data_IF_159768334303
#
_entry.id   IF_159768334303
#
_cell.length_a   1.000
_cell.length_b   1.000
_cell.length_c   1.000
_cell.angle_alpha   90.00
_cell.angle_beta   90.00
_cell.angle_gamma   90.00
#
_symmetry.space_group_name_H-M   'P 1'
#
loop_
_entity.id
_entity.type
_entity.pdbx_description
1 polymer ?
#
# COMPACT_ATOMS: atom_id res chain seq x y z
N UNK A 1 -27.11 -9.22 -0.87
CA UNK A 1 -26.14 -8.12 -0.52
C UNK A 1 -24.72 -8.02 -1.08
N UNK A 2 -23.95 -6.78 -1.49
CA UNK A 2 -22.99 -7.12 -2.25
C UNK A 2 -22.10 -6.85 -0.89
N UNK A 3 -21.65 -7.23 -0.21
CA UNK A 3 -20.42 -7.51 0.79
C UNK A 3 -19.12 -7.01 0.80
N UNK A 4 -18.55 -6.85 -0.21
CA UNK A 4 -17.35 -6.69 -0.93
C UNK A 4 -17.05 -5.68 -0.13
N UNK A 5 -15.80 -5.55 0.72
CA UNK A 5 -15.55 -4.03 0.65
C UNK A 5 -13.97 -3.16 -0.13
N UNK A 6 -14.45 -2.33 -0.49
CA UNK A 6 -13.91 -1.87 -1.65
C UNK A 6 -12.23 -1.31 -1.30
N UNK A 7 -11.82 -2.17 -1.62
CA UNK A 7 -10.15 -2.35 -1.45
C UNK A 7 -10.24 -0.70 -1.40
N UNK A 8 -10.31 0.32 -2.17
CA UNK A 8 -9.61 1.85 -2.29
C UNK A 8 -10.35 1.88 -0.77
N UNK A 9 -11.27 2.12 -0.68
CA UNK A 9 -11.75 2.55 1.26
C UNK A 9 -11.29 1.93 2.23
N UNK A 10 -10.33 0.93 2.18
CA UNK A 10 -9.57 0.18 3.03
C UNK A 10 -8.03 1.11 2.99
N UNK A 11 -7.80 0.97 1.83
CA UNK A 11 -6.48 1.69 1.83
C UNK A 11 -6.73 2.67 2.28
N UNK A 12 -7.60 3.74 1.96
CA UNK A 12 -7.63 5.49 2.54
C UNK A 12 -8.13 5.20 3.58
N UNK A 13 -8.83 4.51 4.13
CA UNK A 13 -9.19 4.49 6.08
C UNK A 13 -7.95 3.86 6.62
N UNK A 14 -6.75 3.17 5.84
CA UNK A 14 -5.13 2.97 6.47
C UNK A 14 -4.53 4.13 6.71
N UNK A 15 -4.06 5.03 5.14
CA UNK A 15 -3.82 6.21 5.23
C UNK A 15 -3.93 7.05 5.97
N UNK A 16 -5.06 7.16 6.22
CA UNK A 16 -6.26 8.42 7.24
C UNK A 16 -5.46 7.97 8.69
N UNK A 17 -5.65 6.65 8.78
CA UNK A 17 -4.94 6.63 10.08
C UNK A 17 -3.71 7.16 10.78
N UNK A 18 -2.66 6.47 9.56
CA UNK A 18 -1.16 7.53 9.23
C UNK A 18 -1.39 8.93 9.69
N UNK A 19 -1.83 9.36 8.67
CA UNK A 19 -1.80 11.07 9.12
C UNK A 19 -2.59 11.40 10.14
N UNK A 20 -3.67 11.24 10.81
CA UNK A 20 -3.98 11.52 12.28
C UNK A 20 -3.45 10.98 13.21
N UNK A 21 -2.31 10.04 12.78
CA UNK A 21 -1.97 9.59 14.38
C UNK A 21 -0.86 11.02 14.84
N UNK A 22 -0.78 10.96 15.78
CA UNK A 22 0.59 12.16 16.29
C UNK A 22 1.09 11.79 16.69
N UNK A 23 1.10 10.60 17.48
CA UNK A 23 2.36 10.02 18.05
C UNK A 23 3.49 9.74 16.76
N UNK A 24 4.53 10.05 16.80
CA UNK A 24 5.60 9.75 15.59
C UNK A 24 5.87 8.43 15.39
N UNK A 25 5.95 7.59 16.59
CA UNK A 25 6.38 5.78 16.59
C UNK A 25 5.29 4.68 16.07
N UNK A 26 4.35 5.66 16.74
CA UNK A 26 3.02 4.83 16.11
C UNK A 26 2.74 5.25 14.50
N UNK A 27 2.86 6.21 14.09
CA UNK A 27 2.82 6.45 12.29
C UNK A 27 3.45 5.81 11.81
N UNK A 28 5.29 5.79 12.37
CA UNK A 28 6.14 4.62 11.78
C UNK A 28 5.63 2.90 11.43
N UNK A 29 4.94 2.79 12.64
CA UNK A 29 4.25 1.67 12.97
C UNK A 29 3.80 1.30 11.89
N UNK A 30 2.51 2.08 11.76
CA UNK A 30 1.82 1.62 11.14
C UNK A 30 1.99 1.71 9.45
N UNK A 31 2.91 2.58 8.89
CA UNK A 31 3.42 2.42 7.90
C UNK A 31 4.43 1.34 7.66
N UNK A 32 4.75 0.61 8.70
CA UNK A 32 5.85 -0.66 8.77
C UNK A 32 4.64 -2.20 8.56
N UNK A 33 3.26 -1.78 9.23
CA UNK A 33 2.13 -2.74 8.83
C UNK A 33 2.04 -2.63 7.43
N UNK A 34 1.86 -1.60 6.83
CA UNK A 34 1.26 -1.34 5.81
C UNK A 34 2.21 -2.30 4.45
N UNK A 35 3.71 -2.02 5.08
CA UNK A 35 4.96 -2.55 4.41
C UNK A 35 4.86 -4.51 4.16
N UNK A 36 4.61 -4.67 5.66
CA UNK A 36 4.60 -6.23 5.47
C UNK A 36 2.95 -6.84 4.86
N UNK A 37 1.78 -5.94 4.99
CA UNK A 37 0.85 -6.30 4.42
C UNK A 37 1.05 -6.14 2.75
N UNK A 38 1.31 -5.66 2.02
CA UNK A 38 1.36 -5.13 0.79
C UNK A 38 2.86 -6.46 0.12
N UNK A 39 3.97 -6.89 0.99
CA UNK A 39 4.49 -8.03 1.01
C UNK A 39 4.31 -9.12 0.89
N UNK A 40 3.27 -9.63 1.99
CA UNK A 40 2.47 -10.95 2.18
C UNK A 40 1.31 -10.76 0.68
N UNK A 41 1.26 -9.70 0.06
CA UNK A 41 0.31 -9.58 -0.82
C UNK A 41 0.78 -10.08 -2.31
N UNK A 42 2.25 -9.35 -2.23
CA UNK A 42 3.14 -9.92 -3.73
C UNK A 42 3.45 -11.19 -3.33
N UNK A 43 3.44 -11.70 -2.43
CA UNK A 43 4.26 -13.06 -2.24
C UNK A 43 2.78 -14.21 -2.16
N UNK A 44 1.92 -13.89 -2.53
CA UNK A 44 0.28 -14.80 -2.28
C UNK A 44 0.01 -14.53 -3.95
N UNK A 45 0.32 -13.36 -4.22
CA UNK A 45 0.30 -13.15 -6.05
C UNK A 45 1.21 -14.00 -6.58
N UNK A 46 2.28 -14.13 -6.58
CA UNK A 46 3.55 -14.43 -7.03
C UNK A 46 3.47 -15.98 -6.94
N UNK A 47 2.53 -16.59 -5.71
CA UNK A 47 2.20 -18.21 -5.37
C UNK A 47 0.99 -18.60 -6.52
N UNK A 48 0.46 -17.75 -6.79
CA UNK A 48 -0.59 -18.04 -7.57
C UNK A 48 -0.45 -18.23 -9.10
N UNK A 49 0.50 -17.38 -9.62
CA UNK A 49 1.06 -17.72 -11.38
C UNK A 49 1.39 -18.64 -10.98
N UNK A 50 1.02 -19.03 -12.57
CA UNK A 50 1.61 -20.33 -13.35
C UNK A 50 2.85 -19.81 -13.86
N UNK A 51 3.99 -20.52 -14.70
CA UNK A 51 5.10 -20.52 -14.93
C UNK A 51 5.50 -19.33 -16.06
N UNK A 52 4.75 -19.04 -16.91
CA UNK A 52 4.23 -18.33 -18.24
C UNK A 52 3.78 -16.95 -17.21
N UNK A 53 2.68 -16.40 -16.53
CA UNK A 53 2.12 -15.43 -15.76
C UNK A 53 3.40 -15.07 -14.89
N UNK A 54 3.99 -15.57 -14.20
CA UNK A 54 5.27 -15.55 -13.21
C UNK A 54 6.06 -14.57 -14.37
N UNK A 55 6.58 -14.80 -15.56
CA UNK A 55 7.78 -14.46 -16.12
C UNK A 55 7.45 -13.64 -16.93
N UNK A 56 5.69 -13.19 -16.91
CA UNK A 56 5.55 -11.75 -17.41
C UNK A 56 5.33 -10.86 -16.50
N UNK A 57 4.90 -10.98 -15.51
CA UNK A 57 4.54 -10.23 -14.24
C UNK A 57 6.10 -9.87 -13.35
N UNK A 58 6.99 -10.51 -13.45
CA UNK A 58 8.39 -10.85 -13.07
C UNK A 58 8.74 -9.09 -12.37
N UNK A 59 8.78 -8.48 -13.24
CA UNK A 59 9.24 -6.97 -13.51
C UNK A 59 8.20 -6.04 -12.48
N UNK A 60 7.12 -6.39 -12.96
CA UNK A 60 6.12 -5.58 -12.00
C UNK A 60 6.41 -5.72 -10.44
N UNK A 61 6.20 -7.77 -10.39
CA UNK A 61 6.15 -7.39 -8.94
C UNK A 61 7.67 -6.91 -8.22
N UNK A 62 8.80 -6.93 -8.73
CA UNK A 62 10.07 -6.69 -8.73
C UNK A 62 9.94 -4.83 -8.29
N UNK A 63 9.13 -4.53 -9.41
CA UNK A 63 8.92 -2.70 -8.84
C UNK A 63 8.57 -2.55 -7.93
N UNK A 64 7.48 -3.72 -7.59
CA UNK A 64 6.52 -3.38 -6.50
C UNK A 64 7.32 -3.50 -5.35
N UNK A 65 7.56 -4.80 -4.76
CA UNK A 65 8.91 -5.45 -3.83
C UNK A 65 10.10 -3.34 -3.80
N UNK A 66 10.94 -3.49 -4.96
CA UNK A 66 11.81 -1.83 -4.65
C UNK A 66 11.16 -0.76 -3.84
N UNK A 67 9.97 -0.99 -4.14
CA UNK A 67 9.11 0.31 -3.71
C UNK A 67 8.67 0.19 -2.46
N UNK A 68 8.45 -0.91 -1.95
CA UNK A 68 8.10 -1.21 -0.62
C UNK A 68 9.15 -0.83 0.58
N UNK A 69 10.22 -1.59 -0.23
CA UNK A 69 11.80 -2.00 0.40
C UNK A 69 12.22 0.14 0.69
N UNK A 70 11.92 1.17 -0.46
CA UNK A 70 12.28 2.27 -0.14
C UNK A 70 11.30 3.17 0.69
N UNK A 71 10.17 2.62 1.16
CA UNK A 71 9.83 3.12 1.98
C UNK A 71 9.59 2.57 3.62
N UNK A 72 10.57 1.58 3.87
CA UNK A 72 11.21 1.14 5.23
C UNK A 72 12.13 1.91 5.83
N UNK A 73 12.46 3.28 5.49
CA UNK A 73 13.23 3.85 6.11
C UNK A 73 12.97 5.53 6.04
N UNK A 74 11.00 5.51 5.89
CA UNK A 74 10.67 6.27 6.09
C UNK A 74 10.59 7.23 7.45
N UNK A 75 10.73 8.43 7.47
CA UNK A 75 9.76 9.14 8.99
C UNK A 75 9.24 9.20 8.91
N UNK A 76 8.29 9.73 10.52
CA UNK A 76 6.92 9.88 10.77
C UNK A 76 6.40 10.93 9.23
N UNK A 77 7.24 11.87 9.41
CA UNK A 77 6.52 13.11 8.44
C UNK A 77 6.50 12.66 6.86
N UNK A 78 8.06 12.03 6.56
CA UNK A 78 7.23 11.33 5.21
C UNK A 78 6.34 10.49 4.89
N UNK A 79 5.88 9.31 6.24
CA UNK A 79 4.92 8.79 6.14
C UNK A 79 3.82 9.85 6.01
N UNK A 80 3.51 10.08 6.65
CA UNK A 80 2.02 11.49 6.59
C UNK A 80 1.99 12.03 5.05
N UNK A 81 3.15 12.37 4.73
CA UNK A 81 3.26 12.90 3.08
C UNK A 81 2.97 12.01 2.23
N UNK A 82 3.49 10.72 2.13
CA UNK A 82 3.19 9.41 1.94
C UNK A 82 1.50 8.68 1.60
N UNK A 83 1.18 9.19 2.50
CA UNK A 83 -0.40 8.67 3.08
C UNK A 83 -0.81 9.98 2.26
N UNK A 84 -0.93 10.98 2.59
CA UNK A 84 -1.74 12.11 2.14
C UNK A 84 -1.63 12.12 0.42
N UNK A 85 -0.33 11.46 -0.25
CA UNK A 85 -0.93 11.82 -1.21
C UNK A 85 -1.55 10.78 -2.26
N UNK A 86 -1.23 9.38 -1.52
CA UNK A 86 -1.86 8.32 -1.85
C UNK A 86 -3.75 8.68 -1.68
N UNK A 87 -3.56 8.96 -0.53
CA UNK A 87 -5.53 9.79 -0.57
C UNK A 87 -5.91 10.80 -1.45
N UNK A 88 -5.10 11.56 -2.08
CA UNK A 88 -5.49 12.17 -3.05
C UNK A 88 -5.85 11.33 -4.13
N UNK A 89 -4.30 10.45 -4.70
CA UNK A 89 -5.04 10.06 -5.29
C UNK A 89 -5.72 8.85 -6.09
N UNK A 90 -6.33 8.46 -4.84
CA UNK A 90 -7.79 7.70 -4.49
C UNK A 90 -8.70 8.25 -5.55
N UNK A 91 -9.10 9.51 -3.98
CA UNK A 91 -10.01 10.20 -4.55
C UNK A 91 -9.75 11.21 -5.88
N UNK A 92 -9.17 11.46 -6.64
CA UNK A 92 -8.84 11.58 -7.94
C UNK A 92 -9.64 10.33 -8.99
N UNK A 93 -9.09 9.36 -8.69
CA UNK A 93 -9.40 8.13 -9.15
C UNK A 93 -10.58 7.87 -9.26
N UNK A 94 -11.44 8.09 -8.12
CA UNK A 94 -12.65 8.00 -7.96
C UNK A 94 -13.67 8.81 -8.37
N UNK A 95 -13.02 10.17 -8.30
CA UNK A 95 -13.53 11.43 -9.32
C UNK A 95 -13.20 11.12 -10.75
N UNK A 96 -13.03 10.15 -11.51
CA UNK A 96 -12.85 9.77 -13.03
C UNK A 96 -13.87 9.49 -13.48
N UNK A 97 -14.76 8.24 -12.40
CA UNK A 97 -15.57 7.79 -12.73
C UNK A 97 -17.01 8.57 -13.00
#
# INVERSE_FOLDING_TARGET
MNTSVNTDDVIFNFFKQICDEKNDEKCIQLGKEWIKAMETNLSEMEKNLNGADKLKHKDDIQSNRNHLNSLKNKNSSEWRQYATQCMIEIINHKSQK
#
